data_IF_248513183774
#
_entry.id   IF_248513183774
#
_cell.length_a   1.000
_cell.length_b   1.000
_cell.length_c   1.000
_cell.angle_alpha   90.00
_cell.angle_beta   90.00
_cell.angle_gamma   90.00
#
_symmetry.space_group_name_H-M   'P 1'
#
loop_
_entity.id
_entity.type
_entity.pdbx_description
1 polymer ?
#
# COMPACT_ATOMS: atom_id res chain seq x y z
N UNK A 1 -3.03 -9.25 9.16
CA UNK A 1 -3.46 -9.42 7.40
C UNK A 1 -3.30 -8.05 7.07
N UNK A 2 -2.52 -7.48 5.77
CA UNK A 2 -2.39 -6.53 5.54
C UNK A 2 -4.07 -6.12 4.75
N UNK A 3 -4.67 -6.86 4.17
CA UNK A 3 -5.51 -6.50 3.28
C UNK A 3 -6.71 -6.28 4.27
N UNK A 4 -6.85 -6.90 5.49
CA UNK A 4 -7.59 -6.49 6.50
C UNK A 4 -7.52 -5.32 6.72
N UNK A 5 -6.51 -4.76 7.52
CA UNK A 5 -6.04 -3.23 7.96
C UNK A 5 -6.32 -2.68 7.20
N UNK A 6 -6.31 -2.48 5.46
CA UNK A 6 -6.56 -1.54 4.67
C UNK A 6 -7.68 -1.20 4.40
N UNK A 7 -8.72 -2.61 4.37
CA UNK A 7 -9.98 -2.52 4.62
C UNK A 7 -10.42 -2.06 5.68
N UNK A 8 -10.37 -1.94 6.90
CA UNK A 8 -10.58 -1.04 8.14
C UNK A 8 -10.07 0.83 7.91
N UNK A 9 -9.19 0.79 7.04
CA UNK A 9 -9.02 2.19 6.85
C UNK A 9 -9.58 2.84 5.96
N UNK A 10 -10.56 1.84 5.40
CA UNK A 10 -11.82 2.43 4.04
C UNK A 10 -10.97 2.38 2.56
N UNK A 11 -9.91 1.33 2.66
CA UNK A 11 -9.87 0.79 1.20
C UNK A 11 -10.28 -0.25 0.93
N UNK A 12 -10.71 -0.52 -0.78
CA UNK A 12 -11.09 -0.87 -1.55
C UNK A 12 -9.94 -2.01 -1.78
N UNK A 13 -10.18 -3.55 -1.18
CA UNK A 13 -8.88 -4.32 -1.88
C UNK A 13 -9.77 -4.96 -3.25
N UNK A 14 -8.87 -4.26 -3.92
CA UNK A 14 -9.13 -5.02 -5.60
C UNK A 14 -8.92 -6.22 -6.19
N UNK A 15 -7.79 -6.47 -5.43
CA UNK A 15 -7.11 -7.63 -5.60
C UNK A 15 -6.01 -7.90 -4.76
N UNK A 16 -5.68 -9.01 -4.65
CA UNK A 16 -4.59 -9.55 -3.93
C UNK A 16 -3.36 -10.23 -4.75
N UNK A 17 -2.25 -10.17 -5.11
CA UNK A 17 -1.41 -11.04 -6.06
C UNK A 17 -0.44 -11.12 -5.30
N UNK A 18 0.33 -12.54 -5.40
CA UNK A 18 1.66 -13.11 -4.35
C UNK A 18 2.60 -12.47 -5.54
N UNK A 19 3.69 -11.57 -4.98
CA UNK A 19 4.41 -11.18 -5.66
C UNK A 19 5.52 -12.57 -5.64
N UNK A 20 5.84 -12.71 -6.99
CA UNK A 20 6.96 -13.85 -7.59
C UNK A 20 8.14 -13.65 -6.45
N UNK A 21 8.66 -12.53 -6.74
CA UNK A 21 9.82 -11.92 -5.55
C UNK A 21 9.53 -11.35 -4.82
N UNK A 22 9.73 -12.43 -3.52
CA UNK A 22 9.67 -11.61 -2.24
C UNK A 22 10.46 -10.54 -1.91
N UNK A 23 9.78 -9.05 -1.78
CA UNK A 23 11.10 -7.98 -1.21
C UNK A 23 11.38 -8.25 0.16
N UNK A 24 12.51 -7.49 0.70
CA UNK A 24 12.84 -8.02 2.01
C UNK A 24 12.15 -6.84 2.74
N UNK A 25 11.90 -5.66 2.47
CA UNK A 25 10.76 -5.06 3.23
C UNK A 25 9.18 -5.04 2.69
N UNK A 26 8.19 -4.46 3.61
CA UNK A 26 7.01 -4.22 3.25
C UNK A 26 6.97 -3.09 2.56
N UNK A 27 6.82 -2.80 1.50
CA UNK A 27 6.63 -1.18 0.59
C UNK A 27 5.07 -1.22 0.33
N UNK A 28 3.81 0.20 0.53
CA UNK A 28 2.99 0.89 0.07
C UNK A 28 3.03 1.79 -0.98
N UNK A 29 3.09 1.19 -2.07
CA UNK A 29 3.22 2.41 -3.57
C UNK A 29 2.09 2.97 -3.85
N UNK A 30 1.14 4.08 -3.24
CA UNK A 30 0.17 5.26 -3.53
C UNK A 30 0.53 5.47 -5.16
N UNK A 31 -0.24 5.30 -5.93
CA UNK A 31 -0.80 5.93 -7.01
C UNK A 31 -1.54 6.62 -7.29
N UNK A 32 -1.25 7.70 -7.48
CA UNK A 32 -2.20 9.07 -7.60
C UNK A 32 -2.37 9.68 -8.56
N UNK A 33 -3.60 10.19 -9.03
CA UNK A 33 -3.40 11.47 -10.81
C UNK A 33 -2.94 12.66 -9.81
N UNK A 34 -3.17 12.96 -8.69
CA UNK A 34 -3.20 14.62 -8.23
C UNK A 34 -2.42 13.98 -7.22
N UNK A 35 -1.16 14.68 -6.56
CA UNK A 35 -0.45 15.13 -5.36
C UNK A 35 -0.68 15.35 -4.46
N UNK A 36 -2.29 15.81 -4.28
CA UNK A 36 -2.98 16.30 -3.49
C UNK A 36 -3.38 15.85 -2.27
N UNK A 37 -3.76 14.49 -2.67
CA UNK A 37 -4.79 13.50 -2.36
C UNK A 37 -4.23 13.13 -0.79
N UNK A 38 -3.91 14.07 0.17
CA UNK A 38 -3.11 13.72 1.47
C UNK A 38 -4.37 13.13 2.10
N UNK A 39 -5.51 12.74 2.10
CA UNK A 39 -6.29 12.16 2.80
C UNK A 39 -5.71 10.24 2.72
N UNK A 40 -5.55 9.63 1.12
CA UNK A 40 -5.06 8.91 1.12
C UNK A 40 -3.72 8.39 1.84
N UNK A 41 -2.61 9.64 1.63
CA UNK A 41 -1.28 9.54 2.48
C UNK A 41 -1.81 9.58 3.70
N UNK A 42 -2.59 10.23 4.34
CA UNK A 42 -3.02 10.67 5.79
C UNK A 42 -3.44 8.61 6.45
N UNK A 43 -4.19 8.07 5.74
CA UNK A 43 -4.54 6.96 6.04
C UNK A 43 -3.73 5.74 6.01
N UNK A 44 -2.59 5.88 4.54
CA UNK A 44 -1.48 5.03 4.87
C UNK A 44 -0.34 5.20 5.95
N UNK A 45 -0.28 6.71 6.26
CA UNK A 45 0.92 6.64 7.61
C UNK A 45 0.19 5.91 8.86
N UNK A 46 -1.08 5.56 9.14
CA UNK A 46 -1.65 5.29 10.01
C UNK A 46 -2.04 3.61 10.46
N UNK A 47 -0.72 2.86 9.47
CA UNK A 47 -0.68 1.73 9.50
C UNK A 47 -0.04 1.23 10.21
N UNK A 48 -0.84 -0.05 11.17
CA UNK A 48 0.31 -0.45 12.80
C UNK A 48 1.47 -1.67 12.29
N UNK A 49 2.29 -1.13 11.29
CA UNK A 49 3.19 -1.89 10.64
C UNK A 49 4.32 -1.33 10.13
N UNK A 50 5.49 -1.23 9.89
CA UNK A 50 6.53 -1.23 9.53
C UNK A 50 6.65 -1.12 7.55
N UNK A 51 6.24 -0.04 7.09
CA UNK A 51 6.58 -0.31 5.73
C UNK A 51 7.22 0.83 5.13
N UNK A 52 7.99 1.11 4.07
CA UNK A 52 8.23 1.75 3.32
C UNK A 52 7.28 2.91 1.98
N UNK A 53 6.62 3.89 2.41
CA UNK A 53 5.72 4.75 1.68
C UNK A 53 5.91 5.18 0.22
N UNK A 54 6.08 4.80 -0.64
CA UNK A 54 6.17 4.97 -2.02
C UNK A 54 4.93 6.06 -2.86
N UNK A 55 4.76 7.48 -2.81
CA UNK A 55 3.85 8.11 -3.74
C UNK A 55 4.25 8.46 -4.71
N UNK A 56 3.85 7.72 -5.75
CA UNK A 56 3.86 8.03 -7.07
C UNK A 56 2.74 8.63 -8.35
N UNK A 57 3.23 9.54 -8.77
CA UNK A 57 2.15 9.68 -9.95
C UNK A 57 2.15 8.67 -11.13
N UNK A 58 0.98 8.28 -11.64
CA UNK A 58 0.15 7.41 -12.27
C UNK A 58 -1.15 7.95 -12.84
N UNK A 59 -1.32 8.41 -13.98
CA UNK A 59 -2.35 8.77 -14.48
C UNK A 59 -3.04 7.62 -14.96
N UNK A 60 -2.54 6.90 -15.42
CA UNK A 60 -3.07 5.23 -15.89
C UNK A 60 -3.52 4.26 -14.84
N UNK A 61 -2.72 4.36 -13.51
CA UNK A 61 -2.82 4.08 -12.53
C UNK A 61 -3.59 4.76 -11.40
N UNK A 62 -4.10 5.92 -12.07
CA UNK A 62 -5.26 6.84 -10.69
C UNK A 62 -5.44 6.37 -9.93
N UNK A 63 -5.80 6.67 -8.22
CA UNK A 63 -5.93 6.51 -7.46
C UNK A 63 -6.08 4.89 -6.50
N UNK A 64 -4.99 4.00 -7.14
CA UNK A 64 -4.66 2.81 -6.86
C UNK A 64 -3.68 3.02 -5.80
N UNK A 65 -3.71 2.39 -4.89
CA UNK A 65 -2.61 1.49 -3.61
C UNK A 65 -2.27 0.31 -4.13
N UNK A 66 -0.71 0.20 -4.09
CA UNK A 66 -0.88 -1.68 -4.12
C UNK A 66 0.37 -1.29 -2.83
N UNK A 67 0.26 -2.72 -2.30
CA UNK A 67 0.98 -3.02 -1.29
C UNK A 67 1.62 -4.29 -1.21
N UNK A 68 2.93 -4.01 -1.04
CA UNK A 68 3.83 -5.07 -1.41
C UNK A 68 4.87 -5.68 -0.34
N UNK A 69 4.02 -7.12 0.39
CA UNK A 69 3.63 -7.41 1.58
C UNK A 69 5.19 -8.31 1.48
N UNK A 70 6.40 -7.67 2.03
CA UNK A 70 8.12 -7.95 2.03
C UNK A 70 7.90 -9.17 3.29
N UNK A 71 8.90 -10.27 3.02
CA UNK A 71 9.51 -10.96 4.39
C UNK A 71 9.75 -10.73 6.19
N UNK A 72 9.68 -9.35 6.11
CA UNK A 72 9.73 -8.80 7.23
C UNK A 72 8.03 -8.56 8.05
N UNK A 73 7.33 -8.63 7.52
CA UNK A 73 5.81 -8.91 7.56
C UNK A 73 5.67 -10.38 8.21
N UNK A 74 5.82 -11.01 7.45
CA UNK A 74 5.58 -12.42 6.96
C UNK A 74 6.46 -13.31 8.62
N UNK A 75 7.40 -12.91 9.08
CA UNK A 75 8.38 -13.63 10.02
C UNK A 75 7.81 -13.13 11.21
N UNK A 76 6.57 -12.59 11.64
CA UNK A 76 6.44 -11.68 12.72
C UNK A 76 4.56 -12.54 13.41
#
# INVERSE_FOLDING_TARGET
MVAAILCNQGFEVVGITTASQPTPNTVVTSYMTDTTDNAVVGKLISLPFKYVLNVTKNDAKADQVTVLVGKDYVEK
#
